data_IF_899586061139
#
_entry.id   IF_899586061139
#
_cell.length_a   1.000
_cell.length_b   1.000
_cell.length_c   1.000
_cell.angle_alpha   90.00
_cell.angle_beta   90.00
_cell.angle_gamma   90.00
#
_symmetry.space_group_name_H-M   'P 1'
#
loop_
_entity.id
_entity.type
_entity.pdbx_description
1 polymer ?
#
# COMPACT_ATOMS: atom_id res chain seq x y z
N UNK A 1 10.69 -74.19 11.41
CA UNK A 1 9.45 -73.10 11.52
C UNK A 1 10.16 -71.64 11.05
N UNK A 2 10.17 -70.83 10.79
CA UNK A 2 10.66 -69.66 10.05
C UNK A 2 9.53 -68.86 10.33
N UNK A 3 9.76 -68.18 11.38
CA UNK A 3 8.81 -67.23 11.60
C UNK A 3 9.29 -65.47 10.92
N UNK A 4 8.18 -64.94 9.39
CA UNK A 4 8.43 -63.72 9.31
C UNK A 4 7.64 -62.82 10.39
N UNK A 5 8.76 -62.01 10.89
CA UNK A 5 8.05 -60.37 11.00
C UNK A 5 7.92 -59.96 10.42
N UNK A 6 6.49 -59.59 10.34
CA UNK A 6 6.31 -58.07 9.87
C UNK A 6 6.08 -56.96 10.51
N UNK A 7 7.53 -55.87 10.01
CA UNK A 7 7.01 -54.58 10.36
C UNK A 7 6.08 -53.71 9.69
N UNK A 8 5.25 -53.25 10.58
CA UNK A 8 4.11 -52.33 9.37
C UNK A 8 4.81 -51.07 9.74
N UNK A 9 5.16 -50.15 8.43
CA UNK A 9 5.48 -49.02 8.95
C UNK A 9 4.78 -47.81 8.28
N UNK A 10 3.95 -47.50 9.80
CA UNK A 10 2.96 -46.27 9.38
C UNK A 10 3.63 -45.17 9.29
N UNK A 11 3.09 -44.74 7.75
CA UNK A 11 3.35 -43.22 7.34
C UNK A 11 2.53 -42.64 8.38
N UNK A 12 3.32 -41.55 8.86
CA UNK A 12 2.18 -40.39 10.11
C UNK A 12 2.26 -39.30 8.65
N UNK A 13 1.54 -39.05 8.11
CA UNK A 13 1.40 -37.92 7.02
C UNK A 13 1.04 -36.67 7.73
N UNK A 14 1.85 -35.76 8.39
CA UNK A 14 1.70 -34.32 8.68
C UNK A 14 1.02 -33.68 7.95
N UNK A 15 -0.72 -33.55 8.08
CA UNK A 15 -1.43 -32.24 6.97
C UNK A 15 -0.86 -31.51 8.21
N UNK A 16 0.07 -30.68 7.46
CA UNK A 16 0.12 -29.14 8.03
C UNK A 16 -0.77 -28.31 7.12
N UNK A 17 -1.60 -28.36 7.55
CA UNK A 17 -3.17 -27.19 7.27
C UNK A 17 -2.38 -25.81 7.55
N UNK A 18 -2.68 -25.03 7.03
CA UNK A 18 -2.09 -23.75 6.78
C UNK A 18 -4.00 -23.17 7.67
N UNK A 19 -3.59 -22.95 8.61
CA UNK A 19 -4.84 -22.97 9.39
C UNK A 19 -5.33 -21.03 8.47
N UNK A 20 -5.51 -20.83 7.78
CA UNK A 20 -6.34 -19.37 7.17
C UNK A 20 -6.61 -18.93 8.31
N UNK A 21 -6.71 -17.52 9.18
CA UNK A 21 -6.66 -17.21 10.22
C UNK A 21 -8.24 -16.44 9.58
N UNK A 22 -9.28 -17.06 9.73
CA UNK A 22 -10.30 -16.32 9.89
C UNK A 22 -10.34 -14.90 10.42
N UNK A 23 -10.18 -13.68 9.56
CA UNK A 23 -10.63 -12.23 10.38
C UNK A 23 -11.78 -12.04 10.56
N UNK A 24 -12.21 -11.71 11.75
CA UNK A 24 -13.84 -11.49 12.74
C UNK A 24 -13.22 -9.91 12.25
N UNK A 25 -14.63 -9.28 11.37
CA UNK A 25 -14.09 -7.71 11.39
C UNK A 25 -15.08 -7.16 13.15
N UNK A 26 -14.55 -6.09 13.82
CA UNK A 26 -14.57 -5.72 14.75
C UNK A 26 -15.85 -4.69 14.08
N UNK A 27 -16.80 -4.21 15.94
CA UNK A 27 -17.76 -3.15 15.66
C UNK A 27 -17.67 -2.40 14.74
N UNK A 28 -16.20 -1.86 15.24
CA UNK A 28 -15.81 -0.15 14.38
C UNK A 28 -15.74 -0.49 13.08
N UNK A 29 -15.24 -1.39 12.28
CA UNK A 29 -15.22 -2.02 11.20
C UNK A 29 -16.33 -2.16 10.33
N UNK A 30 -17.32 -2.79 10.99
CA UNK A 30 -18.17 -3.16 9.79
C UNK A 30 -18.85 -1.58 10.09
N UNK A 31 -19.08 -0.60 11.23
CA UNK A 31 -19.37 0.71 10.61
C UNK A 31 -19.11 1.69 10.09
N UNK A 32 -17.30 1.50 9.69
CA UNK A 32 -16.36 1.77 8.86
C UNK A 32 -16.93 1.30 7.13
N UNK A 33 -17.31 -0.17 7.42
CA UNK A 33 -17.85 -0.57 6.01
C UNK A 33 -19.27 -0.11 5.41
N UNK A 34 -19.80 0.08 6.55
CA UNK A 34 -21.26 0.69 5.76
C UNK A 34 -21.07 2.12 6.01
N UNK A 35 -19.90 2.68 6.44
CA UNK A 35 -20.32 3.96 6.03
C UNK A 35 -19.84 4.30 4.36
N UNK A 36 -18.67 3.55 4.12
CA UNK A 36 -17.99 3.47 2.53
C UNK A 36 -18.79 2.80 1.62
N UNK A 37 -19.72 2.07 2.12
CA UNK A 37 -21.17 1.68 0.74
C UNK A 37 -21.86 2.98 0.66
N UNK A 38 -22.23 3.90 1.33
CA UNK A 38 -23.19 5.16 1.37
C UNK A 38 -21.92 5.91 1.10
N UNK A 39 -20.88 6.58 1.01
CA UNK A 39 -19.86 7.21 1.15
C UNK A 39 -20.18 7.00 -0.75
N UNK A 40 -20.20 6.36 -1.44
CA UNK A 40 -20.03 6.15 -2.95
C UNK A 40 -18.84 7.03 -3.90
N UNK A 41 -18.40 8.04 -3.07
CA UNK A 41 -17.61 9.66 -4.07
C UNK A 41 -16.31 9.98 -3.36
N UNK A 42 -15.59 9.67 -4.31
CA UNK A 42 -14.36 10.12 -3.43
C UNK A 42 -13.24 11.00 -4.56
N UNK A 43 -12.61 11.20 -4.07
CA UNK A 43 -11.20 12.02 -5.20
C UNK A 43 -9.84 11.07 -4.87
N UNK A 44 -9.40 10.57 -5.79
CA UNK A 44 -8.21 9.72 -6.03
C UNK A 44 -7.07 10.98 -6.28
N UNK A 45 -6.22 10.59 -5.88
CA UNK A 45 -4.64 11.79 -6.04
C UNK A 45 -3.77 10.69 -6.19
N UNK A 46 -3.32 11.22 -7.73
CA UNK A 46 -1.54 10.24 -7.98
C UNK A 46 -0.63 11.38 -7.87
N UNK A 47 0.35 11.26 -7.03
CA UNK A 47 0.85 12.76 -6.55
C UNK A 47 2.31 11.93 -6.14
N UNK A 48 3.54 12.26 -6.92
CA UNK A 48 5.14 11.73 -6.21
C UNK A 48 5.85 12.65 -6.76
N UNK A 49 6.83 12.54 -6.67
CA UNK A 49 8.12 13.06 -7.86
C UNK A 49 7.95 12.28 -9.20
N UNK A 50 7.17 11.58 -9.67
CA UNK A 50 6.99 11.19 -10.88
C UNK A 50 6.24 12.38 -11.84
N UNK A 51 5.68 13.08 -11.12
CA UNK A 51 4.62 14.43 -11.71
C UNK A 51 5.26 15.64 -12.64
N UNK A 52 6.71 15.52 -12.32
CA UNK A 52 7.95 16.37 -12.43
C UNK A 52 8.34 15.99 -13.61
N UNK A 53 7.93 14.73 -14.51
CA UNK A 53 8.04 13.89 -15.56
C UNK A 53 7.03 14.66 -16.90
N UNK A 54 5.79 14.23 -15.74
CA UNK A 54 4.62 14.63 -17.09
C UNK A 54 4.34 13.32 -17.33
N UNK A 55 4.72 12.59 -17.34
CA UNK A 55 4.14 11.13 -18.34
C UNK A 55 4.12 9.73 -17.48
N UNK A 56 3.45 10.38 -16.31
CA UNK A 56 2.42 9.43 -14.87
C UNK A 56 3.34 9.00 -14.29
N UNK A 57 2.63 8.16 -13.19
CA UNK A 57 3.49 7.42 -12.12
C UNK A 57 4.80 6.23 -12.44
N UNK A 58 4.04 5.84 -13.85
CA UNK A 58 4.61 4.32 -14.16
C UNK A 58 6.34 5.10 -15.18
N UNK A 59 5.97 6.31 -15.38
CA UNK A 59 7.54 7.12 -16.34
C UNK A 59 8.83 6.11 -15.71
N UNK A 60 8.91 5.96 -14.41
CA UNK A 60 10.13 5.05 -14.01
C UNK A 60 10.66 3.86 -15.20
N UNK A 61 9.29 3.07 -14.92
CA UNK A 61 9.21 1.56 -15.44
C UNK A 61 9.34 1.99 -16.99
N UNK A 62 8.44 2.47 -17.55
CA UNK A 62 7.97 2.65 -19.17
C UNK A 62 9.40 3.52 -19.69
N UNK A 63 9.86 4.21 -19.07
CA UNK A 63 11.05 5.17 -19.91
C UNK A 63 12.71 4.38 -19.11
N UNK A 64 12.19 3.24 -18.50
CA UNK A 64 13.22 2.35 -18.01
C UNK A 64 14.66 3.26 -17.57
N UNK A 65 13.85 4.20 -16.73
CA UNK A 65 15.04 5.17 -16.28
C UNK A 65 15.34 4.44 -14.56
N UNK A 66 16.59 4.79 -14.67
CA UNK A 66 17.47 3.60 -14.10
C UNK A 66 17.61 4.41 -12.31
N UNK A 67 17.36 3.70 -11.11
CA UNK A 67 17.87 4.34 -10.20
C UNK A 67 19.00 5.72 -9.93
N UNK A 68 19.96 5.45 -10.29
CA UNK A 68 20.85 6.64 -9.99
C UNK A 68 20.13 7.95 -10.86
N UNK A 69 19.81 7.57 -12.15
CA UNK A 69 19.01 8.81 -12.84
C UNK A 69 17.81 9.66 -11.89
N UNK A 70 16.97 9.07 -11.42
CA UNK A 70 15.61 8.77 -10.93
C UNK A 70 15.68 9.25 -9.25
N UNK A 71 16.38 9.36 -8.66
CA UNK A 71 17.06 9.95 -7.38
C UNK A 71 17.33 11.43 -7.61
N UNK A 72 17.89 11.85 -8.72
CA UNK A 72 17.64 13.41 -9.12
C UNK A 72 16.63 14.29 -8.87
N UNK A 73 15.04 13.39 -9.37
CA UNK A 73 14.15 14.25 -9.35
C UNK A 73 13.76 14.94 -8.19
N UNK A 74 13.49 14.57 -7.37
CA UNK A 74 13.66 14.91 -5.78
C UNK A 74 13.76 16.61 -5.78
N UNK A 75 15.28 16.64 -6.04
CA UNK A 75 15.63 18.32 -5.96
C UNK A 75 15.26 18.86 -7.07
N UNK A 76 14.34 18.95 -7.64
CA UNK A 76 12.95 19.41 -8.53
C UNK A 76 11.45 19.70 -7.80
N UNK A 77 11.78 18.72 -7.07
CA UNK A 77 10.00 18.52 -6.44
C UNK A 77 10.23 19.34 -5.42
N UNK A 78 9.57 21.12 -5.96
CA UNK A 78 9.07 21.81 -4.91
C UNK A 78 7.64 22.98 -4.97
N UNK A 79 6.70 21.69 -4.28
CA UNK A 79 5.51 22.00 -4.64
C UNK A 79 4.75 23.40 -4.04
N UNK A 80 5.02 24.53 -3.90
CA UNK A 80 5.08 25.68 -3.24
C UNK A 80 3.85 26.18 -2.83
N UNK A 81 3.08 25.92 -4.07
CA UNK A 81 1.73 26.29 -4.39
C UNK A 81 0.47 25.36 -3.67
N UNK A 82 1.19 24.12 -3.31
CA UNK A 82 0.43 23.21 -2.28
C UNK A 82 -0.59 23.64 -1.57
N UNK A 83 -1.66 24.01 -1.67
CA UNK A 83 -2.82 24.39 -0.16
C UNK A 83 -3.50 23.33 -0.23
N UNK A 84 -3.37 22.41 0.72
CA UNK A 84 -4.79 21.22 1.36
C UNK A 84 -5.80 21.64 1.73
N UNK A 85 -5.84 22.64 2.11
CA UNK A 85 -7.09 23.44 2.32
C UNK A 85 -8.19 23.69 0.77
N UNK A 86 -7.85 24.19 0.04
CA UNK A 86 -8.15 24.00 -1.79
C UNK A 86 -8.89 22.82 -1.52
N UNK A 87 -7.57 22.18 -2.12
CA UNK A 87 -8.04 20.39 -2.46
C UNK A 87 -9.07 19.90 -1.47
N UNK A 88 -9.30 19.98 0.03
CA UNK A 88 -10.68 19.68 0.98
C UNK A 88 -11.36 20.42 0.65
N UNK A 89 -11.53 21.56 -0.02
CA UNK A 89 -12.60 22.08 0.17
C UNK A 89 -13.01 22.26 -1.35
N UNK A 90 -12.61 21.90 -2.69
CA UNK A 90 -12.82 21.39 -3.49
C UNK A 90 -13.78 19.85 -3.69
N UNK A 91 -13.12 19.18 -3.17
CA UNK A 91 -13.52 17.84 -2.93
C UNK A 91 -14.89 17.71 -2.10
N UNK A 92 -15.11 18.63 -0.99
CA UNK A 92 -16.22 18.67 -0.36
C UNK A 92 -17.31 19.42 -1.25
N UNK A 93 -16.96 20.61 -2.04
CA UNK A 93 -18.13 21.32 -2.25
C UNK A 93 -18.31 20.47 -4.13
N UNK A 94 -17.70 19.14 -4.47
CA UNK A 94 -17.87 18.22 -4.91
C UNK A 94 -19.22 17.51 -4.81
N UNK A 95 -18.97 17.57 -3.17
CA UNK A 95 -20.23 16.28 -2.57
C UNK A 95 -19.34 15.10 -2.37
N UNK A 96 -17.82 14.83 -2.59
CA UNK A 96 -17.12 13.96 -2.19
C UNK A 96 -16.90 13.80 -0.54
N UNK A 97 -16.77 12.63 -0.08
CA UNK A 97 -16.86 11.70 0.82
C UNK A 97 -15.36 12.07 1.99
N UNK A 98 -14.31 11.16 0.74
CA UNK A 98 -13.39 10.57 1.36
C UNK A 98 -12.22 11.17 0.10
N UNK A 99 -11.16 11.55 -0.08
CA UNK A 99 -9.90 11.65 -0.69
C UNK A 99 -9.02 10.67 -0.27
N UNK A 100 -8.78 9.77 -1.38
CA UNK A 100 -7.62 8.82 -1.31
C UNK A 100 -6.18 9.07 -2.25
N UNK A 101 -4.79 9.49 -1.68
CA UNK A 101 -3.72 10.26 -1.89
C UNK A 101 -2.19 8.95 -1.73
N UNK A 102 -1.95 9.03 -3.19
CA UNK A 102 -0.29 7.84 -2.66
C UNK A 102 0.68 8.43 -1.35
N UNK A 103 0.69 7.80 -1.01
CA UNK A 103 1.60 7.90 -0.23
C UNK A 103 3.46 7.00 -0.14
N UNK A 104 3.15 6.15 -1.43
CA UNK A 104 4.20 5.57 -1.64
C UNK A 104 3.68 4.96 -2.72
N UNK A 105 3.51 4.98 -4.32
CA UNK A 105 3.86 4.69 -5.79
C UNK A 105 5.02 3.43 -5.88
N UNK A 106 4.96 2.88 -6.62
CA UNK A 106 5.79 2.19 -7.30
C UNK A 106 7.02 2.36 -7.23
N UNK A 107 7.59 3.47 -7.69
CA UNK A 107 9.05 4.20 -7.05
C UNK A 107 9.24 4.42 -5.68
N UNK A 108 8.59 3.70 -4.96
CA UNK A 108 9.24 3.70 -3.20
C UNK A 108 9.30 5.25 -3.08
N UNK A 109 9.00 6.16 -3.70
CA UNK A 109 9.03 7.72 -2.84
C UNK A 109 8.20 7.79 -2.03
N UNK A 110 8.15 8.15 -0.63
CA UNK A 110 7.16 8.04 0.61
C UNK A 110 7.04 9.91 0.83
N UNK A 111 5.94 10.20 -0.05
CA UNK A 111 5.58 11.46 0.14
C UNK A 111 4.70 11.93 1.68
N UNK A 112 5.47 11.50 2.94
CA UNK A 112 5.59 11.90 4.12
C UNK A 112 6.75 11.79 4.57
N UNK A 113 6.96 12.13 5.94
CA UNK A 113 8.19 12.19 6.73
C UNK A 113 8.24 10.82 7.32
N UNK A 114 9.11 9.99 6.75
CA UNK A 114 9.50 8.46 7.08
C UNK A 114 10.78 8.45 7.79
N UNK A 115 10.88 7.66 8.93
CA UNK A 115 12.00 7.84 9.82
C UNK A 115 12.92 6.75 9.20
N UNK A 116 12.20 6.05 8.49
CA UNK A 116 12.50 4.42 7.97
C UNK A 116 13.30 4.57 6.75
N UNK A 117 13.32 5.65 6.16
CA UNK A 117 14.57 5.95 5.02
C UNK A 117 14.11 7.20 4.73
N UNK A 118 15.83 7.61 3.93
CA UNK A 118 15.68 8.96 3.56
C UNK A 118 14.95 9.68 2.00
N UNK A 119 14.55 8.27 1.37
CA UNK A 119 14.24 8.52 0.37
C UNK A 119 12.05 9.09 0.34
N UNK A 120 12.28 10.10 0.99
CA UNK A 120 11.14 11.34 1.32
C UNK A 120 11.37 12.47 1.16
N UNK A 121 10.00 12.95 0.74
CA UNK A 121 9.58 14.21 0.52
C UNK A 121 10.12 15.31 1.76
N UNK A 122 10.05 15.15 2.75
CA UNK A 122 11.33 15.85 3.56
C UNK A 122 12.83 15.60 3.31
N UNK A 123 13.10 14.56 3.34
CA UNK A 123 14.28 14.67 3.35
C UNK A 123 15.11 14.52 2.02
N UNK A 124 15.23 14.75 1.19
CA UNK A 124 15.34 14.67 -0.34
C UNK A 124 14.71 15.88 -1.21
N UNK A 125 13.75 16.69 -0.88
CA UNK A 125 13.03 17.76 -1.44
C UNK A 125 13.54 19.28 -1.19
N UNK A 126 13.51 20.55 -1.64
CA UNK A 126 13.87 21.59 -1.67
C UNK A 126 12.47 21.76 -0.77
N UNK A 127 11.06 21.42 -0.48
CA UNK A 127 10.48 21.87 -0.28
C UNK A 127 10.16 21.83 1.48
N UNK A 128 10.95 20.59 1.91
CA UNK A 128 10.89 20.36 3.41
C UNK A 128 9.84 19.91 4.17
N UNK A 129 8.47 19.38 3.53
CA UNK A 129 7.46 19.50 4.46
C UNK A 129 6.57 18.64 4.01
N UNK A 130 6.06 17.89 5.54
CA UNK A 130 5.25 16.77 5.20
C UNK A 130 3.89 16.82 4.24
N UNK A 131 3.43 16.57 3.18
CA UNK A 131 2.15 16.84 2.34
C UNK A 131 1.25 16.40 2.86
N UNK A 132 1.51 14.86 3.31
CA UNK A 132 0.27 14.05 4.03
C UNK A 132 0.20 14.75 5.09
N UNK A 133 0.73 15.24 6.10
CA UNK A 133 1.04 15.24 7.54
C UNK A 133 -0.41 16.85 7.50
N UNK A 134 -0.26 17.53 6.15
CA UNK A 134 -0.69 19.40 5.97
C UNK A 134 -2.12 18.50 5.63
N UNK A 135 -2.19 17.44 4.51
CA UNK A 135 -3.60 16.88 4.13
C UNK A 135 -4.76 16.31 5.07
N UNK A 136 -4.01 15.32 6.41
CA UNK A 136 -4.52 14.58 7.14
C UNK A 136 -5.41 16.11 8.18
N UNK A 137 -4.69 16.57 8.32
CA UNK A 137 -4.81 18.01 9.00
C UNK A 137 -6.01 18.56 8.96
N UNK A 138 -5.95 18.57 7.57
CA UNK A 138 -7.07 19.78 7.02
C UNK A 138 -8.55 18.62 6.62
N UNK A 139 -8.20 17.69 6.01
CA UNK A 139 -9.03 16.64 5.96
C UNK A 139 -9.80 16.19 7.54
N UNK A 140 -9.28 16.01 8.33
CA UNK A 140 -10.01 16.30 9.75
C UNK A 140 -10.98 17.21 10.73
N UNK A 141 -10.36 18.25 10.00
CA UNK A 141 -10.89 19.68 10.11
C UNK A 141 -12.12 19.87 9.16
N UNK A 142 -12.27 19.32 8.26
CA UNK A 142 -13.15 19.57 7.20
C UNK A 142 -14.07 18.28 7.42
N UNK A 143 -13.82 17.08 8.12
CA UNK A 143 -14.59 15.94 8.35
C UNK A 143 -15.07 15.48 7.06
N UNK A 144 -13.92 15.10 5.98
CA UNK A 144 -13.33 14.47 5.19
C UNK A 144 -12.41 13.04 5.47
N UNK A 145 -12.74 12.34 5.43
CA UNK A 145 -11.85 10.48 5.51
C UNK A 145 -10.82 10.80 4.54
N UNK A 146 -9.44 10.76 5.20
CA UNK A 146 -8.87 10.27 4.65
C UNK A 146 -8.20 8.85 4.63
N UNK A 147 -7.93 8.28 2.87
CA UNK A 147 -7.30 7.17 2.58
C UNK A 147 -5.97 7.41 2.11
N UNK A 148 -4.87 6.53 2.35
CA UNK A 148 -3.92 6.23 1.79
C UNK A 148 -3.42 4.95 0.93
N UNK A 149 -3.23 5.78 -0.21
CA UNK A 149 -2.64 4.49 -1.42
C UNK A 149 -1.51 4.17 -0.81
N UNK A 150 -1.05 2.73 -0.69
CA UNK A 150 0.58 2.71 -0.91
C UNK A 150 0.78 1.42 -1.37
N UNK A 151 1.58 1.52 -1.94
CA UNK A 151 2.22 0.19 -3.02
C UNK A 151 3.16 -0.99 -2.23
N UNK A 152 2.57 -2.04 -2.76
CA UNK A 152 3.33 -3.30 -2.39
C UNK A 152 4.43 -3.35 -2.75
N UNK A 153 4.43 -3.14 -3.98
CA UNK A 153 5.57 -2.73 -5.32
C UNK A 153 6.91 -1.73 -5.00
N UNK A 154 8.09 -2.04 -5.23
CA UNK A 154 8.96 -1.19 -4.99
C UNK A 154 9.89 -1.04 -5.72
N UNK A 155 10.38 -0.66 -6.53
CA UNK A 155 11.41 -0.28 -7.87
C UNK A 155 12.43 -0.05 -7.24
N UNK A 156 12.49 1.05 -5.81
CA UNK A 156 13.60 1.82 -5.61
C UNK A 156 14.36 0.57 -4.15
N UNK A 157 13.70 0.06 -3.45
CA UNK A 157 13.99 -0.90 -2.30
C UNK A 157 15.08 -1.89 -2.59
N UNK A 158 16.13 -1.84 -2.17
CA UNK A 158 16.77 -3.08 -1.96
C UNK A 158 16.54 -4.15 -1.91
N UNK A 159 15.98 -4.32 -0.91
CA UNK A 159 15.55 -5.82 0.03
C UNK A 159 14.08 -6.04 -0.64
N UNK A 160 13.50 -5.22 -1.75
CA UNK A 160 12.23 -5.91 -2.61
C UNK A 160 12.71 -6.99 -3.66
N UNK A 161 13.22 -8.15 -3.70
CA UNK A 161 14.02 -9.52 -3.96
C UNK A 161 13.26 -10.60 -3.43
N UNK A 162 13.63 -11.12 -5.05
CA UNK A 162 13.78 -11.10 -5.68
C UNK A 162 13.34 -9.71 -6.62
N UNK A 163 13.36 -9.97 -7.82
CA UNK A 163 12.89 -8.44 -8.49
C UNK A 163 11.57 -9.50 -8.72
N UNK A 164 10.31 -8.23 -9.14
CA UNK A 164 9.23 -8.46 -9.79
C UNK A 164 8.92 -9.04 -11.28
N UNK A 165 7.91 -8.50 -11.90
CA UNK A 165 7.68 -8.60 -13.16
C UNK A 165 8.00 -6.79 -13.63
N UNK A 166 8.64 -6.12 -12.84
CA UNK A 166 8.18 -4.42 -13.86
C UNK A 166 9.60 -4.27 -12.79
N UNK A 167 9.98 -3.16 -13.05
CA UNK A 167 11.44 -2.37 -12.71
C UNK A 167 12.30 -2.50 -12.83
N UNK A 168 12.43 -3.91 -14.05
CA UNK A 168 13.62 -4.34 -14.24
C UNK A 168 15.04 -3.91 -14.31
N UNK A 169 14.62 -2.56 -14.86
CA UNK A 169 15.42 -1.47 -15.89
C UNK A 169 16.41 -0.66 -14.35
N UNK A 170 15.43 -0.69 -13.77
CA UNK A 170 15.35 0.03 -11.84
C UNK A 170 17.54 0.16 -11.55
N UNK A 171 17.76 -0.88 -12.07
CA UNK A 171 19.19 -0.80 -11.20
C UNK A 171 19.65 -1.48 -9.98
N UNK A 172 18.85 -1.90 -9.36
CA UNK A 172 18.77 -2.38 -7.84
C UNK A 172 19.91 -3.38 -7.81
N UNK A 173 20.42 -3.37 -6.44
CA UNK A 173 21.46 -4.42 -6.58
C UNK A 173 20.57 -6.21 -6.89
N UNK A 174 22.05 -6.79 -7.25
CA UNK A 174 21.45 -8.54 -7.18
C UNK A 174 21.80 -9.23 -5.88
N UNK A 175 20.02 -8.97 -4.82
CA UNK A 175 20.63 -9.22 -3.45
C UNK A 175 19.50 -8.58 -2.51
N UNK A 176 19.19 -8.83 -1.64
CA UNK A 176 18.40 -8.59 -0.91
C UNK A 176 17.58 -9.53 0.07
N UNK A 177 16.64 -8.96 0.87
CA UNK A 177 15.98 -9.64 2.28
C UNK A 177 14.65 -9.32 1.60
N UNK A 178 13.61 -10.16 1.46
CA UNK A 178 12.21 -10.32 1.32
C UNK A 178 11.64 -9.87 2.34
N UNK A 179 11.37 -10.50 3.84
CA UNK A 179 11.09 -10.27 4.99
C UNK A 179 12.33 -8.92 5.66
N UNK A 180 12.89 -8.13 5.07
CA UNK A 180 13.18 -7.25 5.62
C UNK A 180 12.25 -5.82 4.98
N UNK A 181 11.99 -6.08 3.37
CA UNK A 181 11.25 -5.51 2.64
C UNK A 181 10.11 -5.50 3.15
N UNK A 182 9.18 -6.62 3.75
CA UNK A 182 8.14 -6.82 4.51
C UNK A 182 7.60 -5.82 5.80
N UNK A 183 9.18 -6.03 6.21
CA UNK A 183 9.08 -5.16 7.44
C UNK A 183 9.27 -3.58 7.49
N UNK A 184 9.90 -2.98 6.60
CA UNK A 184 9.79 -2.27 6.03
C UNK A 184 8.85 -1.28 5.76
N UNK A 185 8.07 -2.47 4.94
CA UNK A 185 6.80 -1.58 4.49
C UNK A 185 5.67 -1.31 5.76
N UNK A 186 5.35 -2.90 6.55
CA UNK A 186 4.78 -2.58 7.97
C UNK A 186 5.26 -1.38 8.44
N UNK A 187 6.35 -1.08 8.32
CA UNK A 187 7.14 0.23 9.17
C UNK A 187 6.54 1.40 9.14
N UNK A 188 6.43 1.53 7.60
CA UNK A 188 5.81 2.04 7.02
C UNK A 188 4.28 2.75 7.14
N UNK A 189 3.54 1.82 6.90
CA UNK A 189 2.39 1.46 7.53
C UNK A 189 1.88 2.05 9.08
N UNK A 190 2.63 1.58 9.91
CA UNK A 190 2.48 2.05 11.35
C UNK A 190 2.82 3.29 11.19
N UNK A 191 3.89 3.79 10.52
CA UNK A 191 4.13 5.50 10.66
C UNK A 191 2.62 6.24 10.79
N UNK A 192 1.98 5.40 9.11
CA UNK A 192 0.75 6.57 8.21
C UNK A 192 -0.27 6.31 9.62
N UNK A 193 -0.10 5.17 10.26
CA UNK A 193 -1.10 4.93 10.95
C UNK A 193 -1.35 5.75 12.48
N UNK A 194 -0.46 6.14 12.89
CA UNK A 194 0.45 6.36 14.29
C UNK A 194 0.23 7.74 14.45
N UNK A 195 1.03 8.55 12.95
CA UNK A 195 1.29 9.64 12.77
C UNK A 195 0.21 10.94 12.09
N UNK A 196 -0.99 10.10 11.95
CA UNK A 196 -1.61 11.17 10.69
C UNK A 196 -2.90 11.22 11.41
N UNK A 197 -3.32 10.78 12.29
CA UNK A 197 -4.67 10.80 12.99
C UNK A 197 -5.23 9.50 12.54
N UNK A 198 -7.02 9.34 12.28
CA UNK A 198 -7.85 9.08 11.99
C UNK A 198 -7.94 8.90 10.60
N UNK A 199 -7.34 7.56 10.06
CA UNK A 199 -7.17 7.03 8.60
C UNK A 199 -8.89 6.27 8.28
N UNK A 200 -9.44 6.63 7.39
CA UNK A 200 -10.01 5.87 6.84
C UNK A 200 -10.08 4.52 6.17
N UNK A 201 -8.79 4.47 5.52
CA UNK A 201 -8.04 3.66 4.94
C UNK A 201 -6.65 3.18 3.82
N UNK A 202 -6.48 2.02 4.08
CA UNK A 202 -5.39 1.58 3.10
C UNK A 202 -5.92 1.07 1.66
N UNK A 203 -5.57 1.92 0.69
CA UNK A 203 -5.56 1.37 -0.67
C UNK A 203 -3.93 0.65 -1.20
N UNK A 204 -4.17 -0.86 -0.66
CA UNK A 204 -2.80 -1.73 -1.68
C UNK A 204 -2.98 -1.43 -3.13
N UNK A 205 -1.91 -1.71 -3.80
CA UNK A 205 -1.52 -2.06 -5.35
C UNK A 205 -0.19 -2.84 -5.48
N UNK A 206 0.20 -3.47 -6.35
CA UNK A 206 1.31 -3.77 -6.76
C UNK A 206 1.78 -5.87 -6.40
N UNK A 207 0.65 -5.67 -5.52
CA UNK A 207 0.89 -7.54 -5.00
C UNK A 207 1.20 -8.35 -6.60
N UNK A 208 0.04 -8.08 -7.49
CA UNK A 208 0.38 -8.98 -8.87
C UNK A 208 1.52 -8.89 -9.58
N UNK A 209 2.53 -7.85 -9.47
CA UNK A 209 3.96 -8.06 -9.78
C UNK A 209 4.74 -9.25 -9.17
N UNK A 210 4.56 -10.04 -7.72
CA UNK A 210 5.23 -10.86 -7.10
C UNK A 210 3.89 -11.67 -6.69
N UNK A 211 2.75 -12.21 -7.05
CA UNK A 211 1.26 -12.89 -6.86
C UNK A 211 2.11 -13.88 -6.12
N UNK A 212 2.96 -15.22 -6.34
CA UNK A 212 3.47 -16.22 -5.82
C UNK A 212 4.22 -15.68 -4.54
N UNK A 213 4.87 -14.70 -3.83
CA UNK A 213 5.60 -14.35 -3.28
C UNK A 213 4.42 -14.58 -2.21
N UNK A 214 5.15 -14.87 -0.34
CA UNK A 214 5.18 -15.14 0.97
C UNK A 214 5.14 -13.07 1.07
N UNK A 215 3.67 -12.63 1.16
CA UNK A 215 3.06 -11.41 1.26
C UNK A 215 3.38 -10.60 2.85
N UNK A 216 2.81 -12.46 3.77
CA UNK A 216 2.52 -12.16 4.96
C UNK A 216 0.85 -11.33 5.43
N UNK A 217 -0.02 -11.17 4.18
CA UNK A 217 -0.83 -10.18 4.12
C UNK A 217 -1.38 -10.37 5.38
N UNK A 218 -1.73 -11.59 6.33
CA UNK A 218 -2.25 -11.36 7.31
C UNK A 218 -1.59 -10.96 9.14
N UNK A 219 -0.46 -11.09 8.41
CA UNK A 219 0.45 -10.17 9.88
C UNK A 219 0.37 -8.38 9.67
N UNK A 220 0.20 -8.37 8.11
CA UNK A 220 0.23 -6.64 7.68
C UNK A 220 -1.41 -6.35 7.83
N UNK A 221 -2.47 -7.17 7.44
CA UNK A 221 -3.46 -6.39 7.98
C UNK A 221 -3.98 -6.90 9.49
N UNK A 222 -3.42 -7.50 10.12
CA UNK A 222 -3.88 -7.45 11.90
C UNK A 222 -3.23 -5.96 12.28
N UNK A 223 -1.57 -6.33 11.75
CA UNK A 223 -1.29 -4.82 11.97
C UNK A 223 -2.25 -3.67 11.97
N UNK A 224 -2.73 -3.44 10.84
CA UNK A 224 -3.84 -2.45 10.24
C UNK A 224 -4.74 -2.38 11.26
N UNK A 225 -5.36 -3.31 11.46
CA UNK A 225 -6.34 -3.50 12.35
C UNK A 225 -6.50 -3.30 14.09
N UNK A 226 -5.14 -3.95 14.44
CA UNK A 226 -4.80 -3.81 15.78
C UNK A 226 -4.36 -2.13 16.16
N UNK A 227 -3.95 -1.69 14.99
CA UNK A 227 -3.67 0.38 15.43
C UNK A 227 -5.05 1.02 15.22
N UNK A 228 -5.76 0.93 13.91
CA UNK A 228 -6.93 1.60 14.22
C UNK A 228 -8.27 0.47 13.29
N UNK A 229 -8.87 0.14 14.35
CA UNK A 229 -9.78 -0.44 14.05
C UNK A 229 -11.13 -0.55 13.03
N UNK A 230 -11.24 0.90 12.61
CA UNK A 230 -12.15 1.16 11.62
C UNK A 230 -11.16 1.76 10.32
N UNK A 231 -10.06 1.74 10.29
CA UNK A 231 -9.19 1.77 8.57
C UNK A 231 -9.85 0.40 7.79
N UNK A 232 -10.36 0.89 7.06
CA UNK A 232 -10.48 -0.21 5.55
C UNK A 232 -9.25 -0.51 4.68
N UNK A 233 -9.09 -1.70 4.63
CA UNK A 233 -8.49 -2.31 3.46
C UNK A 233 -8.98 -2.36 2.31
N UNK A 234 -7.87 -1.99 1.24
CA UNK A 234 -8.99 -2.86 -0.30
C UNK A 234 -7.11 -3.49 -0.52
N UNK A 235 -7.38 -4.13 -1.69
CA UNK A 235 -5.99 -4.70 -2.66
C UNK A 235 -6.20 -4.38 -3.92
N UNK A 236 -5.57 -4.13 -4.92
CA UNK A 236 -5.74 -3.99 -6.39
C UNK A 236 -4.83 -5.75 -6.68
N UNK A 237 -5.37 -6.37 -6.37
CA UNK A 237 -4.85 -7.71 -6.99
C UNK A 237 -5.07 -8.84 -7.75
N UNK A 238 -6.05 -7.76 -8.35
CA UNK A 238 -7.13 -8.75 -9.07
C UNK A 238 -7.87 -10.26 -8.97
N UNK A 239 -7.97 -10.22 -8.17
CA UNK A 239 -8.13 -11.41 -7.05
C UNK A 239 -9.80 -11.41 -6.44
N UNK A 240 -10.10 -12.58 -5.98
CA UNK A 240 -11.08 -12.72 -4.86
C UNK A 240 -10.47 -11.85 -3.80
N UNK A 241 -11.14 -11.32 -2.96
CA UNK A 241 -10.39 -10.70 -1.54
C UNK A 241 -10.06 -11.79 -1.05
N UNK A 242 -9.14 -11.21 -0.10
CA UNK A 242 -8.35 -11.91 0.58
C UNK A 242 -8.65 -11.75 2.45
N UNK A 243 -9.06 -12.83 3.27
CA UNK A 243 -9.34 -12.51 4.69
C UNK A 243 -8.68 -11.61 5.32
N UNK A 244 -9.52 -10.36 6.09
CA UNK A 244 -9.24 -9.30 6.09
C UNK A 244 -8.80 -7.88 5.61
N UNK A 245 -9.51 -8.24 4.19
CA UNK A 245 -9.85 -7.10 3.25
C UNK A 245 -11.34 -6.47 3.40
N UNK A 246 -11.94 -5.41 3.03
CA UNK A 246 -13.17 -4.84 3.62
C UNK A 246 -13.72 -4.49 2.63
N UNK A 247 -12.70 -4.28 1.37
CA UNK A 247 -14.11 -3.76 -0.12
C UNK A 247 -12.65 -4.37 -0.95
N UNK A 248 -13.75 -4.59 -2.37
CA UNK A 248 -12.68 -4.85 -3.44
C UNK A 248 -12.54 -3.63 -4.36
N UNK A 249 -11.31 -4.37 -4.97
CA UNK A 249 -11.05 -2.80 -6.35
C UNK A 249 -11.34 -3.83 -7.76
N UNK A 250 -11.99 -2.45 -8.93
CA UNK A 250 -12.07 -3.09 -10.12
C UNK A 250 -11.68 -1.70 -10.83
N UNK A 251 -10.50 -1.97 -11.29
CA UNK A 251 -9.61 -0.68 -11.90
C UNK A 251 -10.02 -0.88 -13.52
N UNK A 252 -9.80 -2.32 -13.85
CA UNK A 252 -10.02 -2.54 -15.15
C UNK A 252 -11.60 -2.92 -15.94
N UNK A 253 -11.68 -3.65 -14.60
CA UNK A 253 -13.09 -4.63 -15.02
C UNK A 253 -14.43 -4.09 -13.73
N UNK A 254 -15.76 -4.30 -14.95
CA UNK A 254 -16.96 -4.10 -14.12
C UNK A 254 -16.99 -5.30 -13.11
N UNK A 255 -18.00 -4.40 -12.09
CA UNK A 255 -18.96 -5.44 -10.96
C UNK A 255 -19.38 -6.63 -11.33
N UNK A 256 -19.09 -7.80 -10.69
CA UNK A 256 -19.61 -8.62 -11.49
C UNK A 256 -18.90 -9.51 -12.26
N UNK A 257 -18.06 -9.15 -13.08
CA UNK A 257 -17.35 -9.99 -14.03
C UNK A 257 -15.92 -10.45 -13.18
N UNK A 258 -15.83 -10.37 -12.24
CA UNK A 258 -14.11 -10.98 -11.92
C UNK A 258 -14.54 -12.25 -11.86
N UNK A 259 -14.13 -13.20 -12.54
CA UNK A 259 -13.99 -14.65 -12.35
C UNK A 259 -12.91 -14.77 -11.49
N UNK A 260 -13.16 -15.70 -10.75
CA UNK A 260 -12.66 -16.57 -9.41
C UNK A 260 -10.87 -16.99 -10.13
#
# INVERSE_FOLDING_TARGET
MKHKIFISFLLVISVIGNAQINYTPSPENLKAREWFQDAKFGLFIHWGVYSILGDGEWVMNNQRIDKQTYQKLPAFFNPVDYNPAEWVAMAKAAGMKYITITSKHHDGFAMFDSRLTDWDIVDRTPYKKDVLKMLADECKKEGIKLFFYHSHLDWFQENYYPRGNTGQTAGRPAGGDWYKYLDFMDGQLRELLTNYGEIGGIWFDGHWDKKDSDWRLDKTYSLIHSLQPACLIGNNHHLAPFSGEDFQMFEKDLPGQQTT
#
